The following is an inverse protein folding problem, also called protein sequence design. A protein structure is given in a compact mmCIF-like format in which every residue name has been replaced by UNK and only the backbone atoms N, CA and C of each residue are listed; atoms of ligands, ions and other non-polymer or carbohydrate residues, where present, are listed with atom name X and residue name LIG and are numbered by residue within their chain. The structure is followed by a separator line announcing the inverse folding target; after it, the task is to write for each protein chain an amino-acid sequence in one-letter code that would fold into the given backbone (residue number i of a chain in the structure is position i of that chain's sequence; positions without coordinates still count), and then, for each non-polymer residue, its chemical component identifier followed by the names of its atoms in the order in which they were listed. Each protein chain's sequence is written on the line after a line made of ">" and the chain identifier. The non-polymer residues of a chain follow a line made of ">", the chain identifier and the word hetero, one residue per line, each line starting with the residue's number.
data_IF_993373759919
#
_entry.id   IF_993373759919
#
_cell.length_a   1.000
_cell.length_b   1.000
_cell.length_c   1.000
_cell.angle_alpha   90.00
_cell.angle_beta   90.00
_cell.angle_gamma   90.00
#
_symmetry.space_group_name_H-M   'P 1'
#
loop_
_entity.id
_entity.type
_entity.pdbx_description
1 polymer ?
#
# COMPACT_ATOMS: atom_id res chain seq x y z
N UNK A 1 -19.70 16.23 -26.22
CA UNK A 1 -19.22 14.82 -25.82
C UNK A 1 -18.05 14.20 -24.61
N UNK A 2 -16.81 14.48 -24.72
CA UNK A 2 -15.90 14.33 -23.74
C UNK A 2 -16.16 15.55 -22.70
N UNK A 3 -17.19 16.40 -22.46
CA UNK A 3 -17.24 16.98 -21.16
C UNK A 3 -18.51 16.58 -20.65
N UNK A 4 -19.43 15.53 -21.23
CA UNK A 4 -20.66 15.10 -20.64
C UNK A 4 -19.65 13.39 -19.56
N UNK A 5 -18.87 12.91 -20.72
CA UNK A 5 -17.85 12.11 -20.24
C UNK A 5 -17.29 12.46 -18.79
N UNK A 6 -16.57 13.65 -18.66
CA UNK A 6 -15.92 14.35 -17.15
C UNK A 6 -17.65 14.01 -15.94
N UNK A 7 -18.36 14.79 -16.94
CA UNK A 7 -19.31 15.05 -15.56
C UNK A 7 -19.67 13.68 -14.89
N UNK A 8 -19.97 12.97 -16.12
CA UNK A 8 -20.16 11.38 -15.64
C UNK A 8 -19.12 10.68 -14.39
N UNK A 9 -17.97 10.69 -14.95
CA UNK A 9 -16.79 10.48 -13.60
C UNK A 9 -16.62 10.78 -12.60
N UNK A 10 -16.93 12.47 -12.58
CA UNK A 10 -16.86 13.29 -11.58
C UNK A 10 -18.22 12.58 -10.49
N UNK A 11 -19.31 12.38 -11.21
CA UNK A 11 -20.17 11.26 -9.96
C UNK A 11 -20.04 10.52 -10.00
N UNK A 12 -19.12 9.55 -10.77
CA UNK A 12 -18.60 8.38 -10.02
C UNK A 12 -17.65 8.31 -9.13
N UNK A 13 -17.02 9.35 -9.15
CA UNK A 13 -15.84 9.70 -8.06
C UNK A 13 -16.55 10.16 -6.83
N UNK A 14 -17.34 11.18 -6.72
CA UNK A 14 -18.39 11.44 -5.55
C UNK A 14 -19.11 10.14 -4.70
N UNK A 15 -20.15 9.20 -6.00
CA UNK A 15 -20.57 8.30 -4.98
C UNK A 15 -19.33 7.00 -5.00
N UNK A 16 -18.40 6.68 -5.16
CA UNK A 16 -17.17 6.43 -4.82
C UNK A 16 -16.80 6.45 -3.35
N UNK A 17 -16.33 8.22 -3.07
CA UNK A 17 -16.26 8.41 -1.74
C UNK A 17 -17.39 8.66 -0.62
N UNK A 18 -18.52 8.46 -1.11
CA UNK A 18 -19.53 8.21 -0.16
C UNK A 18 -19.68 6.88 0.65
N UNK A 19 -19.21 6.32 -0.61
CA UNK A 19 -19.12 4.70 -0.62
C UNK A 19 -18.23 4.13 0.58
N UNK A 20 -16.82 4.79 0.75
CA UNK A 20 -15.83 4.70 1.16
C UNK A 20 -16.16 5.06 2.20
N UNK A 21 -16.72 6.26 2.92
CA UNK A 21 -17.34 6.53 4.30
C UNK A 21 -18.45 5.73 5.06
N UNK A 22 -18.56 4.65 3.87
CA UNK A 22 -19.72 3.78 5.02
C UNK A 22 -18.88 2.47 5.03
N UNK A 23 -17.76 2.90 4.51
CA UNK A 23 -17.14 1.34 5.02
C UNK A 23 -16.18 1.46 6.40
N UNK A 24 -16.15 0.91 7.54
CA UNK A 24 -15.50 1.46 8.66
C UNK A 24 -13.97 0.83 8.29
N UNK A 25 -13.29 2.35 8.14
CA UNK A 25 -11.47 2.06 7.48
C UNK A 25 -11.09 0.81 8.22
N UNK A 26 -11.78 0.07 9.42
CA UNK A 26 -10.48 -0.99 9.97
C UNK A 26 -10.89 -1.95 9.23
N UNK A 27 -12.03 -2.34 8.87
CA UNK A 27 -12.05 -3.76 8.23
C UNK A 27 -11.49 -4.06 6.99
N UNK A 28 -10.49 -2.51 6.00
CA UNK A 28 -10.25 -2.63 4.82
C UNK A 28 -9.16 -1.65 4.77
N UNK A 29 -8.12 -1.12 6.30
CA UNK A 29 -7.28 0.15 6.02
C UNK A 29 -6.41 -0.20 5.04
N UNK A 30 -5.83 -0.72 3.88
CA UNK A 30 -4.60 -1.01 3.12
C UNK A 30 -5.89 -0.02 1.62
N UNK A 31 -6.98 -0.93 1.17
CA UNK A 31 -7.70 -0.38 0.54
C UNK A 31 -8.28 0.69 0.66
N UNK A 32 -8.90 0.94 2.26
CA UNK A 32 -9.08 2.81 2.21
C UNK A 32 -8.27 3.27 1.69
N UNK A 33 -6.63 3.32 1.89
CA UNK A 33 -5.59 4.41 1.68
C UNK A 33 -5.52 4.21 0.04
N UNK A 34 -5.75 3.37 -0.36
CA UNK A 34 -5.86 3.09 -2.53
C UNK A 34 -6.62 4.10 -2.66
N UNK A 35 -7.80 4.10 -2.31
CA UNK A 35 -8.93 4.69 -2.63
C UNK A 35 -9.32 6.16 -2.49
N UNK A 36 -8.44 6.61 -1.18
CA UNK A 36 -8.72 7.64 -0.61
C UNK A 36 -7.55 8.92 -0.96
N UNK A 37 -6.32 8.08 -1.63
CA UNK A 37 -5.13 8.36 -2.24
C UNK A 37 -5.34 8.28 -3.63
N UNK A 38 -6.82 8.07 -4.40
CA UNK A 38 -6.52 8.09 -5.99
C UNK A 38 -5.97 7.41 -6.60
N UNK A 39 -5.32 6.08 -5.87
CA UNK A 39 -4.32 5.15 -6.82
C UNK A 39 -5.07 4.41 -7.82
N UNK A 40 -4.63 4.31 -8.69
CA UNK A 40 -4.97 3.43 -10.22
C UNK A 40 -4.78 2.19 -9.45
N UNK A 41 -5.16 1.07 -10.94
CA UNK A 41 -4.47 -0.22 -10.64
C UNK A 41 -3.51 -0.75 -10.66
N UNK A 42 -2.73 0.33 -11.68
CA UNK A 42 -1.25 0.32 -12.01
C UNK A 42 -0.41 0.80 -10.44
N UNK A 43 -0.96 1.65 -9.90
CA UNK A 43 0.00 1.94 -8.68
C UNK A 43 -0.31 0.74 -7.72
N UNK A 44 -1.51 0.55 -7.51
CA UNK A 44 -1.07 -0.97 -6.57
C UNK A 44 -0.66 -1.87 -6.84
N UNK A 45 -1.00 -2.71 -7.94
CA UNK A 45 -0.12 -3.56 -8.85
C UNK A 45 1.53 -3.01 -8.61
N UNK A 46 2.34 -2.25 -8.84
CA UNK A 46 3.06 -2.26 -8.48
C UNK A 46 3.68 -1.83 -7.08
N UNK A 47 2.68 -1.36 -5.81
CA UNK A 47 3.06 -1.67 -4.85
C UNK A 47 3.02 -3.04 -4.58
N UNK A 48 2.11 -4.15 -4.96
CA UNK A 48 2.32 -5.43 -4.63
C UNK A 48 3.95 -5.89 -5.32
N UNK A 49 4.14 -5.82 -6.37
CA UNK A 49 6.01 -5.90 -7.15
C UNK A 49 6.27 -5.74 -6.28
N UNK A 50 6.49 -4.77 -5.36
CA UNK A 50 7.38 -3.94 -4.95
C UNK A 50 7.56 -4.85 -3.48
N UNK A 51 6.03 -5.26 -2.68
CA UNK A 51 6.11 -6.15 -1.79
C UNK A 51 6.91 -7.41 -2.04
N UNK A 52 6.75 -8.34 -3.03
CA UNK A 52 6.95 -9.31 -3.62
C UNK A 52 8.33 -9.39 -3.84
N UNK A 53 9.00 -8.51 -3.95
CA UNK A 53 10.60 -8.23 -4.48
C UNK A 53 11.43 -8.39 -3.20
N UNK A 54 10.99 -7.30 -2.21
CA UNK A 54 11.53 -7.04 -0.92
C UNK A 54 11.44 -8.42 0.03
N UNK A 55 9.68 -9.06 -0.20
CA UNK A 55 9.89 -9.97 0.58
C UNK A 55 10.83 -11.03 0.34
N UNK A 56 11.32 -11.53 -1.34
CA UNK A 56 12.41 -12.62 -1.69
C UNK A 56 13.40 -11.88 -1.15
N UNK A 57 13.78 -10.92 -1.07
CA UNK A 57 15.40 -10.64 -0.40
C UNK A 57 15.30 -10.76 1.45
N UNK A 58 13.86 -10.34 1.58
CA UNK A 58 14.07 -10.77 3.09
C UNK A 58 14.27 -11.85 3.58
N UNK A 59 13.40 -12.83 2.57
CA UNK A 59 13.85 -14.57 2.70
C UNK A 59 15.04 -14.84 2.51
N UNK A 60 15.67 -14.81 1.86
CA UNK A 60 17.33 -14.64 1.42
C UNK A 60 18.51 -14.25 2.75
N UNK A 61 17.84 -12.85 3.07
CA UNK A 61 18.85 -12.48 4.07
C UNK A 61 18.41 -13.72 5.28
N UNK A 62 17.24 -14.29 5.70
CA UNK A 62 17.06 -14.52 6.95
C UNK A 62 17.46 -16.34 6.44
N UNK A 63 17.87 -16.72 5.26
CA UNK A 63 18.48 -18.34 5.39
C UNK A 63 19.84 -17.96 5.27
N UNK A 64 20.60 -16.72 5.29
CA UNK A 64 21.78 -16.70 5.28
C UNK A 64 22.13 -15.97 6.74
N UNK A 65 21.33 -15.87 7.45
CA UNK A 65 21.48 -15.34 8.78
C UNK A 65 21.48 -13.86 9.29
N UNK A 66 21.61 -13.07 7.99
CA UNK A 66 21.77 -11.53 8.25
C UNK A 66 20.64 -11.02 9.13
N UNK A 67 21.25 -9.99 10.09
CA UNK A 67 20.37 -9.72 11.23
C UNK A 67 20.13 -8.11 10.46
N UNK A 68 20.80 -7.70 9.62
CA UNK A 68 21.06 -6.10 8.96
C UNK A 68 19.90 -5.96 8.57
N UNK A 69 18.60 -5.36 9.43
CA UNK A 69 17.26 -5.23 8.82
C UNK A 69 17.36 -3.62 7.95
N UNK A 70 17.85 -2.85 8.13
CA UNK A 70 17.79 -1.53 7.88
C UNK A 70 17.89 -0.97 5.98
N UNK A 71 18.73 -1.65 5.58
CA UNK A 71 18.58 -2.00 4.17
C UNK A 71 17.25 -1.76 3.54
N UNK A 72 16.50 -3.04 4.15
CA UNK A 72 14.98 -3.26 3.48
C UNK A 72 13.95 -1.96 3.61
N UNK A 73 14.08 -1.19 4.38
CA UNK A 73 12.75 -0.49 4.78
C UNK A 73 13.41 0.48 4.21
N UNK A 74 14.34 0.79 4.00
CA UNK A 74 15.02 2.46 2.85
C UNK A 74 14.62 1.71 1.38
N UNK A 75 14.93 0.64 0.89
CA UNK A 75 14.54 0.24 -0.34
C UNK A 75 12.86 0.63 -0.27
N UNK A 76 12.35 -0.31 0.78
CA UNK A 76 11.01 -0.14 0.28
C UNK A 76 10.10 1.57 0.05
N UNK A 77 10.99 2.52 0.98
CA UNK A 77 10.28 4.09 1.21
C UNK A 77 11.30 4.33 0.16
N UNK A 78 11.93 4.05 -0.47
CA UNK A 78 12.22 4.72 -2.16
C UNK A 78 11.45 4.31 -3.31
N UNK A 79 10.83 2.73 -2.83
CA UNK A 79 10.07 2.75 -4.08
C UNK A 79 8.34 2.73 -3.88
N UNK A 80 7.93 2.72 -2.47
CA UNK A 80 6.20 3.26 -2.51
C UNK A 80 5.71 4.46 -3.16
N UNK A 81 4.67 4.26 -3.78
CA UNK A 81 4.49 5.31 -4.57
C UNK A 81 4.41 6.86 -3.60
N UNK A 82 4.64 7.88 -4.20
CA UNK A 82 5.25 9.09 -2.79
C UNK A 82 3.61 9.83 -2.78
N UNK A 83 2.60 9.47 -2.67
CA UNK A 83 1.52 9.34 -1.98
C UNK A 83 0.69 8.66 -0.73
N UNK A 84 1.86 8.10 -0.94
CA UNK A 84 1.85 6.58 -0.09
C UNK A 84 2.67 6.89 1.38
N UNK A 85 2.37 6.99 2.60
CA UNK A 85 2.98 7.11 3.94
C UNK A 85 3.61 5.84 4.18
N UNK A 86 5.12 5.41 4.27
CA UNK A 86 5.32 4.41 4.74
C UNK A 86 5.39 3.78 5.94
N UNK A 87 4.85 4.32 6.99
CA UNK A 87 4.20 4.15 8.15
C UNK A 87 3.00 3.43 7.92
N UNK A 88 2.38 4.26 7.96
CA UNK A 88 0.66 4.26 7.67
C UNK A 88 0.19 2.85 6.57
N UNK A 89 1.23 2.66 5.65
CA UNK A 89 0.73 2.14 5.06
C UNK A 89 1.28 0.53 5.80
N UNK A 90 2.34 0.69 6.22
CA UNK A 90 2.85 -0.78 6.61
C UNK A 90 1.72 -1.65 8.24
N UNK A 91 1.53 -0.35 8.69
CA UNK A 91 0.37 -0.55 9.58
C UNK A 91 -0.96 -1.16 8.82
N UNK A 92 -1.45 -0.17 7.90
CA UNK A 92 -2.88 -0.43 7.57
C UNK A 92 -2.43 -2.47 7.10
N UNK A 93 -1.31 -2.74 5.67
CA UNK A 93 -1.31 -3.71 5.10
C UNK A 93 -1.36 -5.18 6.99
N UNK A 94 -0.73 -4.64 7.47
CA UNK A 94 -0.58 -5.35 8.95
C UNK A 94 -1.93 -5.81 9.20
N UNK A 95 -2.94 -4.98 9.45
CA UNK A 95 -3.98 -4.45 9.70
C UNK A 95 -5.18 -5.65 8.96
N UNK A 96 -4.75 -5.38 7.77
CA UNK A 96 -5.44 -6.47 6.68
C UNK A 96 -5.43 -7.55 6.29
N UNK A 97 -3.70 -7.66 6.71
CA UNK A 97 -3.51 -9.31 6.61
C UNK A 97 -2.49 -9.50 5.13
N UNK A 98 -1.91 -8.31 4.47
CA UNK A 98 -1.08 -7.92 3.59
C UNK A 98 0.45 -8.31 3.46
N UNK A 99 0.66 -9.02 2.56
CA UNK A 99 2.37 -9.26 3.00
C UNK A 99 2.93 -9.37 4.62
N UNK A 100 1.86 -9.92 5.50
CA UNK A 100 2.27 -9.43 6.57
C UNK A 100 3.75 -10.10 7.54
N UNK A 101 4.49 -11.07 6.90
CA UNK A 101 5.98 -11.15 7.48
C UNK A 101 6.84 -9.87 6.73
N UNK A 102 6.44 -9.73 6.08
CA UNK A 102 7.79 -8.19 5.50
C UNK A 102 6.66 -6.99 6.70
N UNK A 103 5.62 -7.10 6.32
CA UNK A 103 5.46 -5.48 6.83
C UNK A 103 5.89 -5.57 8.41
N UNK A 104 5.75 -6.35 9.05
CA UNK A 104 6.21 -6.75 10.63
C UNK A 104 7.75 -6.29 10.45
N UNK A 105 8.61 -6.84 9.46
CA UNK A 105 10.10 -6.55 9.39
C UNK A 105 10.03 -5.16 9.13
N UNK A 106 9.54 -4.22 8.22
CA UNK A 106 9.64 -3.06 8.15
C UNK A 106 9.44 -2.17 9.47
N UNK A 107 8.53 -2.77 9.78
CA UNK A 107 7.49 -1.76 11.44
C UNK A 107 8.64 -1.66 12.28
N UNK A 108 10.05 -2.53 12.41
CA UNK A 108 11.01 -2.45 13.07
C UNK A 108 11.57 -1.37 13.10
N UNK A 109 12.04 -0.90 12.17
CA UNK A 109 12.79 -0.05 11.49
C UNK A 109 12.25 1.31 11.25
N UNK A 110 10.82 1.53 11.67
CA UNK A 110 10.25 2.41 11.37
C UNK A 110 10.64 3.89 12.53
#
# INVERSE_FOLDING_TARGET
>A
MVEDLIKRIEKLEFHQQLLLNMVKRDDYPFNWIIIEKRLSREDRDEFFKVCEELNKVRLEQKAEGFVFHSPLFKEFKRRVHPRLRSKEVIEACIQQGVYVPLMVELKKNI
#
